data_IF_447451282796
#
_entry.id   IF_447451282796
#
_cell.length_a   1.000
_cell.length_b   1.000
_cell.length_c   1.000
_cell.angle_alpha   90.00
_cell.angle_beta   90.00
_cell.angle_gamma   90.00
#
_symmetry.space_group_name_H-M   'P 1'
#
loop_
_entity.id
_entity.type
_entity.pdbx_description
1 polymer ?
#
# COMPACT_ATOMS: atom_id res chain seq x y z
N UNK A 1 16.62 -21.53 -25.85
CA UNK A 1 15.91 -21.82 -24.39
C UNK A 1 15.13 -20.68 -23.91
N UNK A 2 13.81 -20.88 -24.26
CA UNK A 2 13.01 -19.76 -23.66
C UNK A 2 13.06 -20.73 -21.97
N UNK A 3 13.47 -19.45 -21.20
CA UNK A 3 13.35 -19.76 -19.53
C UNK A 3 12.14 -19.42 -19.04
N UNK A 4 10.96 -20.14 -19.48
CA UNK A 4 9.93 -20.07 -19.08
C UNK A 4 10.21 -19.66 -17.33
N UNK A 5 9.80 -19.00 -17.22
CA UNK A 5 9.83 -18.62 -15.80
C UNK A 5 8.99 -19.36 -14.67
N UNK A 6 9.98 -20.39 -13.96
CA UNK A 6 8.60 -21.28 -13.20
C UNK A 6 8.17 -20.73 -12.73
N UNK A 7 7.25 -21.41 -12.56
CA UNK A 7 5.68 -21.07 -11.82
C UNK A 7 5.61 -20.60 -9.70
N UNK A 8 6.86 -21.12 -9.28
CA UNK A 8 7.24 -21.27 -8.38
C UNK A 8 7.94 -19.82 -8.00
N UNK A 9 9.00 -19.23 -9.07
CA UNK A 9 9.45 -17.84 -9.13
C UNK A 9 9.12 -16.89 -9.04
N UNK A 10 7.74 -17.03 -9.81
CA UNK A 10 6.59 -15.82 -10.16
C UNK A 10 6.01 -15.69 -8.46
N UNK A 11 5.55 -16.94 -8.37
CA UNK A 11 4.59 -16.68 -6.83
C UNK A 11 5.42 -16.50 -5.69
N UNK A 12 6.79 -16.83 -5.87
CA UNK A 12 8.04 -15.92 -4.43
C UNK A 12 8.19 -14.81 -4.88
N UNK A 13 8.80 -14.78 -5.94
CA UNK A 13 8.55 -12.96 -6.03
C UNK A 13 7.72 -12.12 -5.97
N UNK A 14 6.48 -12.12 -5.95
CA UNK A 14 5.18 -11.39 -6.18
C UNK A 14 4.94 -11.30 -4.23
N UNK A 15 5.06 -12.80 -3.28
CA UNK A 15 5.20 -12.84 -1.94
C UNK A 15 6.95 -11.75 -1.46
N UNK A 16 7.99 -12.26 -1.87
CA UNK A 16 8.85 -11.81 -1.33
C UNK A 16 8.75 -9.67 -2.00
N UNK A 17 7.96 -9.51 -2.50
CA UNK A 17 7.64 -7.93 -3.19
C UNK A 17 6.90 -7.69 -1.98
N UNK A 18 5.68 -8.00 -1.68
CA UNK A 18 4.84 -7.55 -0.48
C UNK A 18 5.64 -7.41 0.52
N UNK A 19 6.27 -8.71 1.10
CA UNK A 19 6.99 -8.35 2.35
C UNK A 19 8.07 -7.08 2.33
N UNK A 20 8.98 -6.75 1.27
CA UNK A 20 9.41 -5.96 1.29
C UNK A 20 9.11 -4.52 1.03
N UNK A 21 7.58 -4.85 0.79
CA UNK A 21 6.89 -3.04 0.38
C UNK A 21 6.31 -2.65 1.97
N UNK A 22 6.12 -4.18 2.50
CA UNK A 22 5.23 -3.85 4.12
C UNK A 22 6.63 -3.60 5.10
N UNK A 23 7.43 -4.13 4.52
CA UNK A 23 8.83 -3.95 5.69
C UNK A 23 9.31 -2.30 5.80
N UNK A 24 9.46 -1.52 4.28
CA UNK A 24 9.71 -0.02 3.84
C UNK A 24 8.48 0.57 4.51
N UNK A 25 6.88 0.29 3.96
CA UNK A 25 5.56 1.03 5.01
C UNK A 25 6.44 1.09 6.61
N UNK A 26 6.31 -0.07 7.39
CA UNK A 26 6.74 0.17 8.97
C UNK A 26 7.76 0.76 9.73
N UNK A 27 9.06 0.91 8.47
CA UNK A 27 9.99 1.57 8.83
C UNK A 27 9.50 3.18 8.53
N UNK A 28 8.97 3.57 7.68
CA UNK A 28 8.87 4.98 7.43
C UNK A 28 6.88 5.45 8.21
N UNK A 29 6.41 4.70 8.75
CA UNK A 29 5.38 4.79 9.76
C UNK A 29 6.00 5.28 11.37
N UNK A 30 6.74 3.99 11.42
CA UNK A 30 7.78 4.26 12.63
C UNK A 30 8.41 5.38 12.97
N UNK A 31 9.38 5.98 11.91
CA UNK A 31 9.62 7.24 11.50
C UNK A 31 8.95 8.53 12.01
N UNK A 32 7.94 8.43 11.26
CA UNK A 32 6.72 9.18 11.12
C UNK A 32 6.41 9.36 12.76
N UNK A 33 5.82 8.45 13.41
CA UNK A 33 5.16 8.20 14.67
C UNK A 33 6.04 8.53 15.86
N UNK A 34 7.16 8.54 15.71
CA UNK A 34 8.18 8.86 16.50
C UNK A 34 9.13 10.41 16.23
N UNK A 35 9.09 11.09 15.31
CA UNK A 35 9.20 12.30 14.84
C UNK A 35 8.18 13.04 14.47
N UNK A 36 7.29 12.79 14.25
CA UNK A 36 6.01 13.71 14.32
C UNK A 36 5.70 14.37 16.00
N UNK A 37 5.27 13.25 16.84
CA UNK A 37 5.50 13.86 18.08
C UNK A 37 6.38 14.58 18.44
N UNK A 38 8.20 14.46 18.74
CA UNK A 38 9.03 15.19 18.73
C UNK A 38 9.22 16.46 18.14
N UNK A 39 8.43 16.48 16.78
CA UNK A 39 8.29 18.13 16.21
C UNK A 39 7.10 18.95 16.83
N UNK A 40 5.69 17.89 16.95
CA UNK A 40 5.10 18.32 17.73
C UNK A 40 5.28 19.14 18.95
N UNK A 41 6.21 18.48 20.21
CA UNK A 41 6.76 19.57 21.36
C UNK A 41 8.01 20.25 20.89
N UNK A 42 8.37 20.04 20.32
CA UNK A 42 9.75 20.80 19.93
C UNK A 42 8.52 22.22 19.47
N UNK A 43 7.52 22.42 18.42
CA UNK A 43 6.77 23.16 18.20
C UNK A 43 6.25 23.99 19.28
N UNK A 44 5.53 23.65 20.32
CA UNK A 44 5.04 23.92 21.37
C UNK A 44 5.88 24.29 22.68
N UNK A 45 7.15 23.49 22.49
CA UNK A 45 7.77 24.68 23.82
C UNK A 45 8.76 25.89 22.85
N UNK A 46 9.24 25.63 21.61
CA UNK A 46 9.41 26.77 20.83
C UNK A 46 8.22 27.84 20.15
N UNK A 47 7.68 27.80 19.97
CA UNK A 47 6.38 28.61 18.96
C UNK A 47 4.98 28.11 19.40
N UNK A 48 4.74 28.24 20.57
CA UNK A 48 2.92 27.79 20.90
C UNK A 48 2.37 29.00 19.86
N UNK A 49 2.29 29.61 19.33
CA UNK A 49 1.58 30.31 18.55
C UNK A 49 1.30 29.95 17.05
N UNK A 50 2.19 29.39 16.86
CA UNK A 50 2.16 29.25 15.33
C UNK A 50 2.79 27.71 14.95
N UNK A 51 1.30 26.40 15.16
CA UNK A 51 1.60 24.60 14.36
C UNK A 51 2.26 24.09 13.47
N UNK A 52 3.66 25.15 13.19
CA UNK A 52 4.33 24.40 12.02
C UNK A 52 4.79 22.73 11.74
N UNK A 53 4.28 22.53 12.82
CA UNK A 53 4.75 21.12 12.44
C UNK A 53 3.44 19.69 11.90
N UNK A 54 2.31 20.55 11.83
CA UNK A 54 1.22 20.48 10.88
C UNK A 54 1.79 20.23 9.68
N UNK A 55 2.50 20.72 9.32
CA UNK A 55 2.87 21.01 7.44
C UNK A 55 3.83 19.39 7.43
N UNK A 56 5.07 19.24 8.09
CA UNK A 56 5.69 17.90 7.93
C UNK A 56 4.36 16.77 8.23
N UNK A 57 3.83 16.79 9.19
CA UNK A 57 2.86 15.76 9.65
C UNK A 57 2.30 15.42 8.20
N UNK A 58 1.35 16.71 7.47
CA UNK A 58 0.25 16.58 6.23
C UNK A 58 1.27 16.07 5.74
N UNK A 59 2.23 16.90 5.18
CA UNK A 59 3.19 16.21 3.98
C UNK A 59 3.57 14.86 3.59
N UNK A 60 4.19 14.73 4.94
CA UNK A 60 4.62 13.13 4.64
C UNK A 60 3.68 12.34 4.95
N UNK A 61 2.62 12.41 6.29
CA UNK A 61 1.49 11.27 6.39
C UNK A 61 0.86 11.16 5.38
N UNK A 62 0.55 12.40 4.20
CA UNK A 62 -0.07 11.69 3.00
C UNK A 62 0.63 10.82 2.36
N UNK A 63 1.75 10.96 2.01
CA UNK A 63 3.19 9.94 1.71
C UNK A 63 2.54 8.57 2.06
N UNK A 64 2.41 8.41 2.96
CA UNK A 64 2.44 7.05 4.52
C UNK A 64 0.91 6.95 4.06
N UNK A 65 -0.09 7.62 3.97
CA UNK A 65 -1.59 6.79 3.46
C UNK A 65 -1.71 6.58 2.35
N UNK A 66 -0.68 7.48 1.14
CA UNK A 66 -0.96 6.52 -0.26
C UNK A 66 -0.33 4.85 -0.14
N UNK A 67 1.07 5.01 0.77
CA UNK A 67 2.11 3.09 0.60
C UNK A 67 0.42 2.38 1.26
N UNK A 68 0.33 2.51 2.35
CA UNK A 68 -1.40 2.05 3.00
C UNK A 68 -1.57 1.88 2.17
N UNK A 69 -2.52 2.38 1.63
CA UNK A 69 -3.46 1.46 0.95
C UNK A 69 -3.04 0.97 -0.48
N UNK A 70 -1.68 1.25 -1.15
CA UNK A 70 -1.06 0.53 -1.79
C UNK A 70 -0.73 -1.36 -1.17
N UNK A 71 -0.07 -0.93 0.17
CA UNK A 71 0.41 -2.56 0.47
C UNK A 71 -1.44 -3.13 0.91
N UNK A 72 -1.70 -2.62 1.35
CA UNK A 72 -3.99 -2.90 2.64
C UNK A 72 -4.41 -3.02 1.59
N UNK A 73 -4.31 -2.65 -0.02
CA UNK A 73 -4.54 -3.17 -1.36
C UNK A 73 -6.36 -2.96 -1.00
N UNK A 74 -6.76 -2.00 -0.36
CA UNK A 74 -8.62 -1.71 -0.41
C UNK A 74 -9.20 -2.34 -1.58
N UNK A 75 -8.41 -1.81 -2.79
CA UNK A 75 -8.77 -2.32 -4.41
C UNK A 75 -8.29 -3.10 -4.90
N UNK A 76 -7.32 -3.47 -4.08
CA UNK A 76 -6.66 -4.98 -5.38
C UNK A 76 -7.66 -6.36 -5.11
N UNK A 77 -8.47 -6.77 -3.69
CA UNK A 77 -9.24 -7.73 -3.40
C UNK A 77 -10.72 -7.57 -4.08
N UNK A 78 -11.11 -6.24 -4.41
CA UNK A 78 -12.15 -5.61 -4.93
C UNK A 78 -12.16 -5.85 -6.42
N UNK A 79 -10.96 -5.53 -6.99
CA UNK A 79 -10.55 -5.90 -8.61
C UNK A 79 -10.37 -7.32 -8.68
N UNK A 80 -9.98 -8.04 -7.88
CA UNK A 80 -9.43 -9.59 -8.08
C UNK A 80 -10.57 -10.32 -8.50
N UNK A 81 -11.65 -10.02 -7.15
CA UNK A 81 -13.12 -10.51 -7.06
C UNK A 81 -13.78 -9.97 -8.44
N UNK A 82 -13.81 -9.12 -9.20
CA UNK A 82 -14.18 -8.43 -10.17
C UNK A 82 -13.55 -9.01 -11.35
N UNK A 83 -13.04 -8.83 -11.29
CA UNK A 83 -12.40 -10.02 -12.63
C UNK A 83 -12.34 -11.38 -12.72
N UNK A 84 -12.63 -12.04 -11.23
CA UNK A 84 -13.61 -13.25 -11.47
C UNK A 84 -14.43 -13.32 -11.81
N UNK A 85 -15.51 -12.05 -11.63
CA UNK A 85 -16.84 -12.11 -11.76
C UNK A 85 -17.60 -11.96 -13.21
N UNK A 86 -16.81 -11.25 -13.63
CA UNK A 86 -17.02 -11.24 -15.02
C UNK A 86 -16.03 -12.17 -16.26
N UNK A 87 -14.89 -12.94 -15.66
CA UNK A 87 -14.77 -14.03 -16.26
C UNK A 87 -15.94 -15.24 -16.46
N UNK A 88 -16.24 -15.45 -14.85
CA UNK A 88 -17.29 -16.52 -14.64
C UNK A 88 -18.52 -15.95 -15.52
N UNK A 89 -19.25 -14.91 -15.94
CA UNK A 89 -20.25 -14.12 -16.81
C UNK A 89 -19.75 -14.90 -17.84
N UNK A 90 -18.90 -14.43 -18.67
CA UNK A 90 -18.18 -14.70 -19.82
C UNK A 90 -18.40 -16.08 -20.46
N UNK A 91 -17.85 -16.66 -19.65
CA UNK A 91 -17.62 -18.83 -19.12
C UNK A 91 -19.05 -19.01 -19.42
N UNK A 92 -20.34 -18.10 -18.45
CA UNK A 92 -21.47 -18.74 -18.44
C UNK A 92 -22.20 -18.63 -19.52
N UNK A 93 -21.99 -17.36 -20.36
CA UNK A 93 -22.47 -16.68 -21.67
C UNK A 93 -22.17 -17.66 -22.74
N UNK A 94 -20.91 -17.96 -22.85
CA UNK A 94 -20.39 -19.10 -23.93
C UNK A 94 -20.97 -20.44 -24.18
N UNK A 95 -21.44 -20.64 -22.31
CA UNK A 95 -22.03 -22.19 -22.69
C UNK A 95 -23.36 -22.21 -23.04
N UNK A 96 -23.69 -21.04 -22.42
CA UNK A 96 -25.74 -20.45 -23.14
C UNK A 96 -25.73 -20.60 -24.34
N UNK A 97 -24.84 -20.06 -25.22
CA UNK A 97 -24.98 -19.95 -26.76
C UNK A 97 -24.47 -21.19 -27.67
N UNK A 98 -23.90 -22.51 -26.74
CA UNK A 98 -23.60 -23.53 -27.73
C UNK A 98 -24.90 -24.68 -27.00
#
# INVERSE_FOLDING_TARGET
>A
MEILPDKETIAYRKASRRVKDLKEFYGNLTSYCIIIPFLAILNIVTAPGYLWFLWPALGWGVGIAFHAISVFGIGKSWEERKIKELMEKDEKQKIKTL
#
